data_IF_569135872729
#
_entry.id   IF_569135872729
#
_cell.length_a   1.000
_cell.length_b   1.000
_cell.length_c   1.000
_cell.angle_alpha   90.00
_cell.angle_beta   90.00
_cell.angle_gamma   90.00
#
_symmetry.space_group_name_H-M   'P 1'
#
loop_
_entity.id
_entity.type
_entity.pdbx_description
1 polymer ?
#
# COMPACT_ATOMS: atom_id res chain seq x y z
N UNK A 1 -2.68 11.94 -2.28
CA UNK A 1 -2.57 11.76 -4.27
C UNK A 1 -4.14 11.35 -4.58
N UNK A 2 -5.04 11.67 -5.05
CA UNK A 2 -6.31 11.49 -5.42
C UNK A 2 -5.97 10.13 -6.73
N UNK A 3 -6.62 9.03 -6.11
CA UNK A 3 -6.99 7.77 -7.17
C UNK A 3 -8.15 8.08 -7.78
N UNK A 4 -8.38 8.12 -8.80
CA UNK A 4 -9.57 7.91 -9.95
C UNK A 4 -10.06 6.65 -9.78
N UNK A 5 -11.22 6.00 -8.91
CA UNK A 5 -11.90 5.08 -9.18
C UNK A 5 -12.49 4.44 -10.42
N UNK A 6 -12.42 5.03 -11.47
CA UNK A 6 -12.98 4.60 -12.68
C UNK A 6 -11.66 4.37 -13.66
N UNK A 7 -10.63 4.00 -13.54
CA UNK A 7 -9.46 4.34 -14.22
C UNK A 7 -8.28 3.42 -13.07
N UNK A 8 -8.58 3.41 -12.06
CA UNK A 8 -7.46 2.07 -10.87
C UNK A 8 -8.46 1.91 -10.10
N UNK A 9 -9.62 0.69 -10.30
CA UNK A 9 -10.55 -0.19 -9.15
C UNK A 9 -9.91 -0.35 -8.35
N UNK A 10 -8.51 -0.98 -8.72
CA UNK A 10 -7.39 -2.43 -7.90
C UNK A 10 -6.57 -1.07 -6.80
N UNK A 11 -6.55 -0.14 -6.78
CA UNK A 11 -5.98 0.80 -6.27
C UNK A 11 -7.05 1.67 -5.44
N UNK A 12 -8.15 1.98 -6.11
CA UNK A 12 -9.20 2.75 -5.29
C UNK A 12 -9.56 2.17 -4.28
N UNK A 13 -9.89 0.53 -4.13
CA UNK A 13 -10.47 -0.60 -3.65
C UNK A 13 -9.11 -0.66 -2.48
N UNK A 14 -8.02 -0.89 -2.80
CA UNK A 14 -6.70 -1.20 -1.82
C UNK A 14 -6.77 0.48 -0.84
N UNK A 15 -6.91 1.19 -1.19
CA UNK A 15 -7.09 2.89 -0.29
C UNK A 15 -8.20 2.73 0.50
N UNK A 16 -9.59 2.37 0.11
CA UNK A 16 -10.69 2.13 1.04
C UNK A 16 -10.53 1.04 2.18
N UNK A 17 -9.72 -0.29 2.30
CA UNK A 17 -9.47 -1.13 3.04
C UNK A 17 -8.72 -0.42 3.42
N UNK A 18 -7.75 0.55 3.68
CA UNK A 18 -6.78 1.07 4.39
C UNK A 18 -7.47 1.76 5.55
N UNK A 19 -8.60 2.86 4.92
CA UNK A 19 -9.55 2.89 5.76
C UNK A 19 -10.78 2.04 7.08
N UNK A 20 -10.36 0.93 6.92
CA UNK A 20 -10.76 -0.22 7.85
C UNK A 20 -9.79 -1.24 8.31
N UNK A 21 -8.36 -0.53 8.31
CA UNK A 21 -7.78 -1.26 8.75
C UNK A 21 -7.78 -2.72 8.19
N UNK A 22 -8.41 -2.93 6.80
CA UNK A 22 -8.27 -4.34 6.16
C UNK A 22 -7.00 -4.06 5.18
N UNK A 23 -5.91 -4.78 4.97
CA UNK A 23 -4.51 -5.05 4.65
C UNK A 23 -4.84 -6.18 3.26
N UNK A 24 -5.52 -7.00 3.27
CA UNK A 24 -5.66 -7.82 2.24
C UNK A 24 -5.60 -6.95 0.46
N UNK A 25 -6.53 -5.95 0.70
CA UNK A 25 -6.38 -5.29 -0.79
C UNK A 25 -5.51 -4.51 -1.38
N UNK A 26 -4.77 -4.09 -0.12
CA UNK A 26 -3.49 -3.47 -0.60
C UNK A 26 -2.40 -4.86 -1.15
N UNK A 27 -2.80 -5.87 -0.27
CA UNK A 27 -1.71 -6.81 -1.02
C UNK A 27 -2.10 -7.57 -2.30
N UNK A 28 -3.22 -7.67 -2.09
CA UNK A 28 -3.54 -7.79 -3.96
C UNK A 28 -3.46 -6.66 -5.06
N UNK A 29 -3.51 -5.72 -4.45
CA UNK A 29 -2.86 -4.42 -5.39
C UNK A 29 -1.37 -4.61 -6.01
N UNK A 30 -0.81 -4.93 -4.90
CA UNK A 30 0.62 -4.96 -4.86
C UNK A 30 1.09 -6.45 -5.48
N UNK A 31 0.16 -7.82 -5.73
CA UNK A 31 0.97 -8.94 -6.44
C UNK A 31 0.27 -8.85 -7.74
N UNK A 32 -1.06 -7.64 -7.71
CA UNK A 32 -1.34 -7.62 -9.71
C UNK A 32 -0.50 -6.36 -10.05
N UNK A 33 0.54 -5.64 -9.43
CA UNK A 33 1.35 -5.21 -9.90
C UNK A 33 2.60 -5.59 -10.49
N UNK A 34 2.69 -6.08 -12.22
CA UNK A 34 3.70 -6.94 -12.72
C UNK A 34 5.05 -5.63 -13.07
N UNK A 35 4.57 -4.80 -13.65
CA UNK A 35 5.56 -3.43 -14.38
C UNK A 35 5.91 -2.69 -13.23
N UNK A 36 7.23 -2.52 -13.03
CA UNK A 36 7.87 -1.88 -12.26
C UNK A 36 7.15 -0.09 -12.18
N UNK A 37 7.01 0.09 -12.88
CA UNK A 37 6.54 1.87 -12.87
C UNK A 37 5.46 1.41 -11.75
N UNK A 38 4.14 0.24 -12.49
CA UNK A 38 2.88 0.14 -11.78
C UNK A 38 3.52 0.18 -10.03
N UNK A 39 4.03 -0.79 -9.81
CA UNK A 39 4.68 -1.08 -8.53
C UNK A 39 5.21 -0.12 -8.03
N UNK A 40 6.15 0.40 -8.47
CA UNK A 40 6.43 2.31 -7.43
C UNK A 40 5.49 3.03 -7.47
N UNK A 41 4.63 3.31 -8.25
CA UNK A 41 3.46 4.13 -8.07
C UNK A 41 2.21 3.16 -7.19
N UNK A 42 2.28 2.12 -6.62
CA UNK A 42 1.40 1.46 -6.24
C UNK A 42 2.10 1.85 -4.38
N UNK A 43 3.69 1.57 -4.13
CA UNK A 43 4.07 1.60 -3.50
C UNK A 43 4.37 3.08 -2.84
N UNK A 44 4.29 3.39 -3.50
CA UNK A 44 4.49 5.33 -2.61
C UNK A 44 3.06 5.68 -2.32
N UNK A 45 1.28 5.41 -3.17
CA UNK A 45 0.59 5.29 -2.78
C UNK A 45 0.13 4.97 -1.46
N UNK A 46 0.20 3.81 -1.42
CA UNK A 46 0.14 2.98 -0.06
C UNK A 46 1.16 3.54 1.18
N UNK A 47 2.09 3.81 1.04
CA UNK A 47 3.26 4.20 2.06
C UNK A 47 2.71 5.47 2.08
N UNK A 48 2.05 6.83 1.27
CA UNK A 48 1.11 8.31 1.56
C UNK A 48 0.31 7.68 2.70
N UNK A 49 -0.40 6.98 2.49
CA UNK A 49 -1.77 6.27 3.14
C UNK A 49 -1.06 6.18 4.56
N UNK A 50 -0.13 4.77 4.29
CA UNK A 50 0.39 4.55 5.92
C UNK A 50 1.36 5.77 7.03
N UNK A 51 1.56 6.54 6.47
CA UNK A 51 2.04 7.89 7.49
C UNK A 51 0.81 8.85 7.66
N UNK A 52 -0.56 8.43 7.11
CA UNK A 52 -1.33 9.20 7.86
C UNK A 52 -2.30 8.34 9.39
N UNK A 53 -2.21 6.81 8.37
CA UNK A 53 -2.71 6.08 9.77
C UNK A 53 -2.04 4.47 9.14
N UNK A 54 -1.19 3.67 9.58
CA UNK A 54 -0.94 2.37 9.47
C UNK A 54 -1.06 1.38 10.24
N UNK A 55 -2.20 1.29 10.67
CA UNK A 55 -2.54 -0.08 11.27
C UNK A 55 -2.96 -1.17 10.86
N UNK A 56 -3.58 -0.76 9.76
CA UNK A 56 -3.37 -1.76 8.67
C UNK A 56 -2.52 -2.63 7.98
N UNK A 57 -1.11 -1.45 7.72
CA UNK A 57 0.20 -1.63 7.01
C UNK A 57 0.70 -2.78 8.52
N UNK A 58 0.61 -2.39 9.87
CA UNK A 58 1.30 -3.23 10.77
C UNK A 58 0.78 -4.62 11.05
N UNK A 59 -0.79 -4.74 10.85
CA UNK A 59 -1.80 -6.31 10.47
C UNK A 59 -0.87 -6.38 9.48
N UNK A 60 -0.69 -6.90 8.20
CA UNK A 60 -0.46 -6.55 7.02
C UNK A 60 1.20 -7.74 7.48
N UNK A 61 1.99 -6.65 7.90
CA UNK A 61 3.22 -7.34 8.86
C UNK A 61 3.39 -8.27 9.61
N UNK A 62 2.35 -8.18 10.73
CA UNK A 62 2.40 -8.96 11.74
C UNK A 62 1.98 -10.18 10.90
N UNK A 63 0.49 -10.19 10.15
CA UNK A 63 0.39 -11.70 9.27
C UNK A 63 1.28 -12.49 8.38
N UNK A 64 2.20 -11.96 7.82
CA UNK A 64 2.93 -11.85 7.07
C UNK A 64 4.73 -11.29 6.78
N UNK A 65 5.11 -11.71 8.15
CA UNK A 65 6.67 -10.98 8.34
C UNK A 65 7.37 -11.10 7.23
N UNK A 66 7.58 -12.23 6.56
CA UNK A 66 8.01 -11.86 5.49
C UNK A 66 8.02 -11.57 4.07
N UNK A 67 6.86 -10.90 4.09
CA UNK A 67 6.06 -10.41 2.52
C UNK A 67 6.94 -9.04 2.34
N UNK A 68 7.75 -9.26 1.40
CA UNK A 68 8.05 -8.35 0.49
C UNK A 68 7.88 -6.88 0.20
N UNK A 69 6.34 -7.24 -0.11
CA UNK A 69 5.61 -6.12 -0.91
C UNK A 69 5.27 -5.44 0.59
N UNK A 70 4.88 -5.59 1.78
CA UNK A 70 4.84 -5.18 3.39
C UNK A 70 6.00 -4.57 3.64
N UNK A 71 7.18 -4.86 3.72
CA UNK A 71 8.51 -4.45 3.76
C UNK A 71 8.71 -3.18 2.62
N UNK A 72 8.30 -3.25 1.64
CA UNK A 72 8.64 -2.38 0.72
C UNK A 72 7.83 -1.15 0.80
N UNK A 73 6.61 -1.36 1.31
CA UNK A 73 5.90 -0.23 1.60
C UNK A 73 6.17 0.52 2.79
N UNK A 74 6.55 -0.52 3.83
CA UNK A 74 6.75 0.38 5.00
C UNK A 74 8.67 0.88 4.42
N UNK A 75 8.96 0.39 3.91
CA UNK A 75 10.69 1.33 3.73
C UNK A 75 10.13 2.75 3.22
N UNK A 76 9.03 2.92 2.24
CA UNK A 76 8.92 3.80 1.48
C UNK A 76 8.19 5.16 2.83
N UNK A 77 7.60 4.38 3.57
CA UNK A 77 7.05 5.56 4.37
C UNK A 77 8.30 5.92 5.44
N UNK A 78 8.93 5.51 5.70
CA UNK A 78 10.04 5.65 6.15
C UNK A 78 10.88 6.99 5.64
N UNK A 79 11.09 6.17 4.25
CA UNK A 79 11.49 7.58 3.54
C UNK A 79 10.94 8.61 3.16
N UNK A 80 9.61 8.64 2.83
CA UNK A 80 8.89 9.89 2.77
C UNK A 80 8.68 10.48 4.72
N UNK A 81 9.16 9.95 5.75
CA UNK A 81 9.45 10.94 6.41
C UNK A 81 10.51 11.42 6.99
N UNK A 82 11.43 11.05 6.53
CA UNK A 82 12.91 11.35 6.39
C UNK A 82 13.35 12.56 5.46
N UNK A 83 12.58 12.65 4.50
CA UNK A 83 12.43 13.92 3.74
C UNK A 83 11.31 14.97 3.63
#
# INVERSE_FOLDING_TARGET
MNVDPEKDPVLARALVGTLRDEWRPAADAMASAKEWERRTYIVLTLAAAAARRDVWLTKWREARPDDCDAAAVQAAVVALQAS
#
